data_IF_875074398114
#
_entry.id   IF_875074398114
#
_cell.length_a   1.000
_cell.length_b   1.000
_cell.length_c   1.000
_cell.angle_alpha   90.00
_cell.angle_beta   90.00
_cell.angle_gamma   90.00
#
_symmetry.space_group_name_H-M   'P 1'
#
loop_
_entity.id
_entity.type
_entity.pdbx_description
1 polymer ?
#
# COMPACT_ATOMS: atom_id res chain seq x y z
N UNK A 1 3.56 10.94 -9.66
CA UNK A 1 1.97 11.36 -9.13
C UNK A 1 1.61 10.30 -8.11
N UNK A 2 1.35 10.89 -6.50
CA UNK A 2 1.23 9.50 -5.74
C UNK A 2 -0.63 9.63 -6.01
N UNK A 3 -1.29 8.30 -5.84
CA UNK A 3 -2.59 8.36 -6.26
C UNK A 3 -3.73 8.87 -5.11
N UNK A 4 -4.12 10.13 -5.56
CA UNK A 4 -4.76 11.32 -4.28
C UNK A 4 -5.82 10.36 -3.49
N UNK A 5 -5.34 10.04 -2.77
CA UNK A 5 -6.33 9.52 -2.14
C UNK A 5 -7.55 9.93 -1.75
N UNK A 6 -8.31 9.58 -1.65
CA UNK A 6 -10.19 10.61 -1.10
C UNK A 6 -9.90 10.59 -0.20
N UNK A 7 -10.25 12.31 0.64
CA UNK A 7 -10.07 12.45 1.76
C UNK A 7 -10.90 11.48 2.63
N UNK A 8 -12.18 10.50 2.36
CA UNK A 8 -13.14 10.14 2.88
C UNK A 8 -13.17 8.46 2.74
N UNK A 9 -12.91 7.52 3.16
CA UNK A 9 -12.96 5.97 3.13
C UNK A 9 -14.57 5.73 3.10
N UNK A 10 -14.85 4.81 2.28
CA UNK A 10 -16.23 4.11 1.90
C UNK A 10 -16.15 3.49 3.29
N UNK A 11 -17.15 3.41 3.85
CA UNK A 11 -17.62 3.12 5.55
C UNK A 11 -18.98 1.87 4.67
N UNK A 12 -19.31 2.36 3.64
CA UNK A 12 -20.39 1.11 3.20
C UNK A 12 -20.81 0.29 3.51
N UNK A 13 -21.47 -0.28 3.87
CA UNK A 13 -21.84 -1.89 4.80
C UNK A 13 -21.35 -3.20 3.74
N UNK A 14 -22.03 -2.92 2.92
CA UNK A 14 -21.54 -3.75 1.78
C UNK A 14 -19.93 -3.86 1.05
N UNK A 15 -19.27 -2.79 1.04
CA UNK A 15 -17.78 -3.09 1.06
C UNK A 15 -17.24 -3.09 2.21
N UNK A 16 -17.85 -3.26 3.29
CA UNK A 16 -16.94 -3.53 4.52
C UNK A 16 -16.91 -5.11 4.32
N UNK A 17 -18.25 -5.93 3.56
CA UNK A 17 -18.60 -7.00 4.14
C UNK A 17 -17.49 -8.20 3.31
N UNK A 18 -17.59 -7.10 1.81
CA UNK A 18 -16.73 -7.51 0.81
C UNK A 18 -14.37 -7.91 1.47
N UNK A 19 -14.94 -6.91 1.90
CA UNK A 19 -13.35 -6.69 2.45
C UNK A 19 -12.80 -7.75 3.70
N UNK A 20 -14.22 -8.06 4.49
CA UNK A 20 -13.81 -9.00 5.34
C UNK A 20 -14.29 -10.44 4.77
N UNK A 21 -14.86 -10.45 3.37
CA UNK A 21 -15.00 -12.15 2.57
C UNK A 21 -14.41 -12.27 1.76
N UNK A 22 -15.40 -11.84 0.59
CA UNK A 22 -15.12 -12.12 -0.82
C UNK A 22 -14.36 -10.76 -1.69
N UNK A 23 -13.56 -10.28 -1.79
CA UNK A 23 -13.26 -8.78 -2.74
C UNK A 23 -14.07 -9.08 -4.39
N UNK A 24 -15.26 -8.94 -4.74
CA UNK A 24 -15.73 -9.21 -5.79
C UNK A 24 -15.63 -8.02 -6.88
N UNK A 25 -16.48 -7.12 -6.50
CA UNK A 25 -16.17 -5.58 -6.88
C UNK A 25 -15.35 -5.35 -7.34
N UNK A 26 -14.68 -4.99 -5.63
CA UNK A 26 -13.06 -4.11 -5.55
C UNK A 26 -13.61 -2.55 -5.06
N UNK A 27 -13.10 -2.15 -4.86
CA UNK A 27 -13.30 -0.69 -3.69
C UNK A 27 -11.55 0.02 -4.32
N UNK A 28 -11.87 1.52 -3.07
CA UNK A 28 -10.74 2.03 -3.41
C UNK A 28 -9.76 1.04 -2.61
N UNK A 29 -8.63 1.28 -2.68
CA UNK A 29 -7.64 0.44 -2.69
C UNK A 29 -7.47 -0.90 -2.33
N UNK A 30 -8.37 -1.89 -2.73
CA UNK A 30 -8.68 -3.07 -3.21
C UNK A 30 -9.53 -3.41 -4.36
N UNK A 31 -8.27 -3.96 -5.23
CA UNK A 31 -8.93 -4.46 -7.01
C UNK A 31 -9.88 -5.75 -6.16
N UNK A 32 -10.97 -5.50 -6.80
CA UNK A 32 -12.16 -6.84 -6.87
C UNK A 32 -10.91 -8.03 -7.73
N UNK A 33 -12.29 -9.58 -8.08
CA UNK A 33 -11.51 -10.38 -8.68
C UNK A 33 -12.25 -9.61 -10.10
N UNK A 34 -13.20 -9.25 -10.32
CA UNK A 34 -13.76 -8.66 -12.26
C UNK A 34 -12.53 -7.65 -12.11
N UNK A 35 -12.41 -6.83 -11.65
CA UNK A 35 -11.38 -5.63 -12.25
C UNK A 35 -10.36 -6.27 -12.57
N UNK A 36 -9.69 -6.90 -11.92
CA UNK A 36 -8.44 -7.36 -11.94
C UNK A 36 -8.70 -8.12 -12.97
N UNK A 37 -9.52 -9.44 -13.16
CA UNK A 37 -9.60 -10.48 -14.49
C UNK A 37 -9.44 -9.45 -15.53
N UNK A 38 -10.31 -8.63 -15.27
CA UNK A 38 -10.79 -8.01 -17.21
C UNK A 38 -9.47 -6.63 -17.16
N UNK A 39 -8.60 -6.35 -16.24
CA UNK A 39 -7.65 -5.29 -16.57
C UNK A 39 -6.91 -6.83 -17.53
N UNK A 40 -6.41 -7.88 -16.51
CA UNK A 40 -5.56 -8.95 -16.99
C UNK A 40 -5.75 -8.91 -18.56
N UNK A 41 -7.20 -9.37 -19.12
CA UNK A 41 -7.74 -10.05 -20.37
C UNK A 41 -7.43 -8.71 -21.25
N UNK A 42 -7.53 -7.35 -20.88
CA UNK A 42 -7.53 -6.14 -21.96
C UNK A 42 -5.89 -6.05 -22.08
N UNK A 43 -5.00 -6.15 -20.98
CA UNK A 43 -3.66 -6.43 -21.22
C UNK A 43 -3.09 -7.69 -22.60
N UNK A 44 -3.91 -8.93 -21.68
CA UNK A 44 -3.21 -9.84 -22.57
C UNK A 44 -3.60 -9.46 -24.36
N UNK A 45 -4.80 -8.60 -24.29
CA UNK A 45 -5.49 -8.50 -25.72
C UNK A 45 -4.33 -7.48 -26.28
N UNK A 46 -3.36 -6.81 -25.93
CA UNK A 46 -2.18 -5.62 -25.83
C UNK A 46 -3.32 -3.95 -25.84
N UNK A 47 -4.52 -4.43 -24.86
CA UNK A 47 -5.62 -3.14 -24.64
C UNK A 47 -4.97 -3.12 -23.02
N UNK A 48 -4.12 -1.08 -23.30
CA UNK A 48 -3.50 -0.74 -22.18
C UNK A 48 -4.68 0.72 -21.89
N UNK A 49 -5.28 1.10 -23.17
CA UNK A 49 -5.71 2.03 -22.80
C UNK A 49 -7.44 1.13 -22.02
N UNK A 50 -7.55 1.21 -20.43
CA UNK A 50 -8.80 0.46 -20.16
C UNK A 50 -8.99 1.39 -18.65
N UNK A 51 -10.02 1.01 -18.16
CA UNK A 51 -10.61 2.32 -17.31
C UNK A 51 -10.21 1.75 -15.71
N UNK A 52 -9.31 0.97 -15.55
CA UNK A 52 -8.97 0.11 -14.52
C UNK A 52 -7.24 0.78 -14.37
N UNK A 53 -6.82 0.63 -15.46
CA UNK A 53 -5.24 1.36 -15.46
C UNK A 53 -5.18 2.22 -16.43
N UNK A 54 -5.85 3.94 -15.97
CA UNK A 54 -5.63 4.95 -16.53
C UNK A 54 -4.01 5.93 -16.97
N UNK A 55 -2.90 4.70 -16.58
CA UNK A 55 -1.79 4.87 -16.70
C UNK A 55 -0.83 4.13 -17.69
N UNK A 56 -1.28 3.05 -18.34
CA UNK A 56 -0.92 2.44 -18.83
C UNK A 56 -0.46 2.28 -20.31
N UNK A 57 -1.55 2.89 -20.92
CA UNK A 57 -1.43 3.63 -22.24
C UNK A 57 -0.01 4.81 -22.17
N UNK A 58 0.17 5.41 -21.40
CA UNK A 58 1.04 6.72 -21.37
C UNK A 58 2.84 5.86 -20.67
N UNK A 59 2.14 4.71 -19.62
CA UNK A 59 3.46 4.35 -19.35
C UNK A 59 4.06 3.40 -20.24
N UNK A 60 3.40 2.76 -21.14
CA UNK A 60 3.80 1.82 -22.40
C UNK A 60 4.05 2.24 -23.90
N UNK A 61 3.81 3.67 -23.56
CA UNK A 61 4.16 4.76 -25.21
C UNK A 61 5.43 4.89 -25.53
N UNK A 62 5.62 4.50 -26.36
CA UNK A 62 7.35 4.22 -27.49
C UNK A 62 7.75 3.03 -26.81
N UNK A 63 7.29 2.52 -25.62
CA UNK A 63 7.89 0.89 -25.71
C UNK A 63 7.33 -0.17 -26.33
N UNK A 64 7.24 0.02 -27.17
CA UNK A 64 6.47 -1.45 -27.66
C UNK A 64 6.72 -3.02 -27.48
N UNK A 65 8.01 -3.21 -26.85
CA UNK A 65 9.28 -4.13 -26.37
C UNK A 65 8.32 -4.64 -25.37
N UNK A 66 8.72 -3.75 -24.19
CA UNK A 66 7.75 -3.63 -22.49
C UNK A 66 6.14 -4.23 -22.67
N UNK A 67 5.63 -3.29 -23.79
CA UNK A 67 4.07 -3.67 -23.76
C UNK A 67 3.58 -4.94 -24.41
N UNK A 68 4.64 -5.23 -25.25
CA UNK A 68 4.29 -7.32 -25.99
C UNK A 68 5.05 -8.03 -24.86
N UNK A 69 6.00 -7.25 -23.91
CA UNK A 69 6.32 -8.36 -22.89
C UNK A 69 5.17 -8.64 -21.58
N UNK A 70 4.57 -7.65 -21.38
CA UNK A 70 3.59 -7.22 -20.30
C UNK A 70 2.46 -8.28 -20.57
N UNK A 71 1.82 -7.82 -22.26
CA UNK A 71 0.88 -8.41 -23.08
C UNK A 71 1.22 -10.16 -22.44
N UNK A 72 2.20 -10.78 -22.98
CA UNK A 72 2.47 -11.99 -23.13
C UNK A 72 2.62 -12.29 -21.29
N UNK A 73 3.38 -11.76 -20.61
CA UNK A 73 3.16 -12.13 -18.97
C UNK A 73 1.60 -11.79 -18.39
N UNK A 74 0.65 -11.03 -19.10
CA UNK A 74 -0.85 -11.26 -18.66
C UNK A 74 -1.32 -12.54 -18.99
N UNK A 75 -0.77 -12.89 -20.78
CA UNK A 75 -1.35 -14.42 -21.01
C UNK A 75 -1.21 -15.65 -20.24
N UNK A 76 0.40 -15.70 -19.59
CA UNK A 76 1.14 -16.60 -19.10
C UNK A 76 0.24 -16.76 -17.32
N UNK A 77 -0.17 -15.73 -16.94
CA UNK A 77 -0.93 -15.83 -15.53
C UNK A 77 -2.06 -15.77 -15.62
N UNK A 78 -3.03 -15.28 -16.60
CA UNK A 78 -4.45 -15.87 -16.87
C UNK A 78 -4.13 -17.53 -17.06
N UNK A 79 -3.14 -18.62 -18.22
CA UNK A 79 -3.34 -19.40 -18.22
C UNK A 79 -2.76 -20.13 -16.90
N UNK A 80 -1.91 -19.57 -16.19
CA UNK A 80 -1.68 -20.76 -14.91
C UNK A 80 -2.77 -20.38 -13.95
N UNK A 81 -3.53 -19.47 -13.87
CA UNK A 81 -4.82 -19.62 -12.97
C UNK A 81 -5.95 -20.44 -13.62
N UNK A 82 -5.90 -20.36 -14.65
CA UNK A 82 -7.48 -20.96 -15.75
C UNK A 82 -6.40 -22.42 -15.37
N UNK A 83 -5.14 -22.97 -15.22
CA UNK A 83 -4.67 -24.35 -14.99
C UNK A 83 -4.94 -24.71 -13.96
N UNK A 84 -4.50 -23.80 -12.59
CA UNK A 84 -4.72 -24.50 -11.41
C UNK A 84 -6.18 -24.47 -10.69
N UNK A 85 -6.80 -23.43 -11.52
CA UNK A 85 -8.71 -23.72 -11.18
C UNK A 85 -9.21 -25.24 -11.55
N UNK A 86 -8.72 -25.52 -12.88
CA UNK A 86 -9.16 -26.58 -13.85
C UNK A 86 -8.50 -27.86 -12.79
N UNK A 87 -7.30 -27.88 -12.71
CA UNK A 87 -7.01 -29.04 -11.91
C UNK A 87 -7.31 -29.46 -10.88
N UNK A 88 -7.44 -28.22 -9.97
CA UNK A 88 -7.98 -28.47 -8.60
C UNK A 88 -9.49 -28.88 -8.60
N UNK A 89 -10.13 -28.47 -9.31
CA UNK A 89 -11.02 -29.51 -9.45
C UNK A 89 -11.46 -30.64 -10.40
N UNK A 90 -10.66 -31.05 -11.13
CA UNK A 90 -10.25 -32.01 -11.43
C UNK A 90 -9.69 -33.40 -10.28
N UNK A 91 -8.89 -32.60 -9.56
CA UNK A 91 -8.22 -33.48 -7.81
C UNK A 91 -9.14 -33.78 -7.06
N UNK A 92 -10.80 -32.66 -7.21
CA UNK A 92 -11.54 -32.74 -6.26
C UNK A 92 -10.96 -31.95 -4.89
N UNK A 93 -9.87 -30.70 -5.14
CA UNK A 93 -9.54 -29.90 -4.24
C UNK A 93 -9.43 -29.01 -4.36
N UNK A 94 -10.93 -27.95 -4.54
CA UNK A 94 -11.24 -26.93 -4.62
C UNK A 94 -10.71 -25.75 -3.94
N UNK A 95 -9.60 -26.43 -2.59
CA UNK A 95 -9.47 -25.22 -1.73
C UNK A 95 -7.78 -24.93 -2.61
N UNK A 96 -7.68 -25.78 -3.21
CA UNK A 96 -6.01 -25.16 -3.79
C UNK A 96 -6.38 -24.18 -4.68
N UNK A 97 -7.59 -23.93 -5.54
CA UNK A 97 -7.73 -23.06 -6.60
C UNK A 97 -8.05 -21.41 -5.28
N UNK A 98 -8.60 -21.78 -4.13
CA UNK A 98 -9.17 -20.37 -3.62
C UNK A 98 -7.78 -20.21 -2.73
N UNK A 99 -6.93 -21.48 -2.41
CA UNK A 99 -5.49 -20.56 -1.70
C UNK A 99 -4.57 -20.28 -2.79
N UNK A 100 -4.22 -20.41 -4.20
CA UNK A 100 -3.31 -19.89 -4.99
C UNK A 100 -4.24 -18.65 -5.91
N UNK A 101 -5.29 -18.79 -6.33
CA UNK A 101 -6.02 -17.62 -6.97
C UNK A 101 -6.69 -16.86 -6.30
N UNK A 102 -7.89 -17.34 -5.11
CA UNK A 102 -8.64 -16.55 -4.03
C UNK A 102 -7.83 -15.55 -3.43
N UNK A 103 -6.93 -16.15 -2.95
CA UNK A 103 -5.96 -15.87 -1.40
C UNK A 103 -6.00 -14.28 -1.60
N UNK A 104 -5.79 -13.42 -2.71
CA UNK A 104 -5.11 -12.03 -3.09
C UNK A 104 -6.71 -11.12 -2.56
N UNK A 105 -7.79 -11.60 -3.10
CA UNK A 105 -9.11 -11.24 -2.64
C UNK A 105 -9.99 -11.87 -1.85
N UNK A 106 -9.06 -12.30 -0.67
CA UNK A 106 -9.88 -12.91 0.60
C UNK A 106 -9.33 -12.87 1.93
N UNK A 107 -10.46 -11.59 2.45
CA UNK A 107 -10.03 -10.86 3.68
C UNK A 107 -8.88 -9.55 3.14
N UNK A 108 -9.43 -8.70 2.67
CA UNK A 108 -8.28 -7.20 2.42
C UNK A 108 -9.00 -6.57 3.37
N UNK A 109 -9.39 -6.62 4.61
CA UNK A 109 -10.01 -5.92 5.46
C UNK A 109 -8.50 -5.13 6.30
N UNK A 110 -7.24 -5.59 6.45
CA UNK A 110 -6.55 -5.19 7.13
C UNK A 110 -5.72 -4.50 6.24
N UNK A 111 -5.24 -4.69 5.02
CA UNK A 111 -5.09 -3.56 3.68
C UNK A 111 -5.78 -2.31 4.01
N UNK A 112 -6.79 -2.44 3.87
CA UNK A 112 -8.08 -1.38 4.09
C UNK A 112 -7.91 -0.31 5.83
N UNK A 113 -8.06 -1.12 6.92
CA UNK A 113 -7.85 -0.74 7.78
C UNK A 113 -6.96 0.06 8.08
N UNK A 114 -5.28 -0.48 7.86
CA UNK A 114 -3.92 -0.05 8.13
C UNK A 114 -3.84 0.60 7.25
N UNK A 115 -3.75 0.09 5.57
CA UNK A 115 -3.05 1.46 4.93
C UNK A 115 -3.88 2.60 4.56
N UNK A 116 -5.52 2.88 4.52
CA UNK A 116 -5.85 3.82 4.46
C UNK A 116 -5.74 5.28 5.22
N UNK A 117 -5.30 4.61 6.97
CA UNK A 117 -5.04 5.85 7.49
C UNK A 117 -3.68 6.40 7.72
N UNK A 118 -2.56 5.57 6.14
CA UNK A 118 -1.07 6.14 6.54
C UNK A 118 -1.25 7.47 5.47
N UNK A 119 -2.26 7.57 4.68
CA UNK A 119 -2.01 8.62 3.58
C UNK A 119 -3.18 9.40 3.62
N UNK A 120 -4.60 9.04 4.23
CA UNK A 120 -5.61 9.97 4.02
C UNK A 120 -5.59 10.65 4.98
N UNK A 121 -6.29 11.83 4.84
CA UNK A 121 -6.88 13.48 5.30
C UNK A 121 -5.46 13.80 5.54
N UNK A 122 -3.89 13.67 5.04
CA UNK A 122 -2.73 14.29 5.03
C UNK A 122 -2.91 15.42 3.63
N UNK A 123 -1.84 15.86 3.95
CA UNK A 123 -1.58 17.15 2.83
C UNK A 123 -0.91 16.07 1.64
N UNK A 124 -1.56 16.29 0.24
CA UNK A 124 -1.11 15.58 -1.02
C UNK A 124 0.34 16.82 -1.89
N UNK A 125 0.71 15.54 -2.28
CA UNK A 125 1.96 16.70 -3.18
C UNK A 125 2.76 17.81 -2.21
N UNK A 126 2.94 17.60 -0.97
CA UNK A 126 4.50 17.75 -0.12
C UNK A 126 5.22 17.16 -0.20
N UNK A 127 6.94 17.91 -0.49
CA UNK A 127 8.39 17.32 -0.58
C UNK A 127 8.38 16.22 0.90
N UNK A 128 7.76 16.85 1.71
CA UNK A 128 8.03 16.44 3.56
C UNK A 128 7.19 15.16 3.25
N UNK A 129 7.90 14.26 3.58
CA UNK A 129 7.04 12.51 3.67
C UNK A 129 6.42 12.74 4.80
N UNK A 130 7.15 13.19 5.89
CA UNK A 130 6.69 13.63 7.07
C UNK A 130 4.92 14.67 7.45
N UNK A 131 4.36 15.16 6.44
CA UNK A 131 3.21 15.78 6.28
C UNK A 131 1.98 14.58 5.42
N UNK A 132 3.12 14.22 4.95
CA UNK A 132 1.68 13.22 3.96
C UNK A 132 1.79 12.04 4.32
N UNK A 133 2.74 11.09 5.19
CA UNK A 133 2.27 10.14 5.67
C UNK A 133 2.51 9.68 6.76
N UNK A 134 1.79 8.82 7.50
CA UNK A 134 2.04 8.53 8.75
C UNK A 134 2.42 6.74 9.25
N UNK A 135 3.32 7.21 10.28
CA UNK A 135 3.52 5.43 10.41
C UNK A 135 2.46 5.19 11.78
N UNK A 136 2.41 4.03 11.55
CA UNK A 136 0.85 3.20 12.83
C UNK A 136 1.65 2.37 13.42
N UNK A 137 1.39 2.10 14.86
CA UNK A 137 2.15 1.25 15.64
C UNK A 137 0.84 0.38 15.73
N UNK A 138 1.07 -1.15 15.73
CA UNK A 138 0.72 -2.29 15.64
C UNK A 138 1.12 -3.22 16.84
N UNK A 139 0.51 -4.03 16.88
CA UNK A 139 1.00 -5.42 17.69
C UNK A 139 1.34 -5.96 17.16
N UNK A 140 2.53 -7.13 17.35
CA UNK A 140 3.68 -7.73 16.77
C UNK A 140 3.26 -8.62 15.79
N UNK A 141 2.32 -8.92 16.18
CA UNK A 141 1.80 -10.60 14.82
C UNK A 141 1.15 -9.70 14.33
N UNK A 142 0.01 -8.50 14.22
CA UNK A 142 -0.47 -7.85 12.96
C UNK A 142 0.76 -6.91 12.41
N UNK A 143 1.67 -6.53 13.04
CA UNK A 143 3.27 -6.26 12.48
C UNK A 143 3.90 -7.02 11.52
N UNK A 144 4.16 -8.46 11.89
CA UNK A 144 4.61 -9.45 10.88
C UNK A 144 3.85 -9.97 9.95
N UNK A 145 2.34 -9.80 9.84
CA UNK A 145 1.44 -10.42 9.05
C UNK A 145 1.00 -9.01 7.88
N UNK A 146 1.53 -7.86 8.27
CA UNK A 146 1.57 -6.68 7.86
C UNK A 146 2.64 -6.19 7.31
N UNK A 147 3.70 -7.29 7.20
CA UNK A 147 5.17 -6.87 6.73
C UNK A 147 6.13 -5.74 7.22
N UNK A 148 5.68 -5.52 8.49
CA UNK A 148 6.33 -4.47 8.88
C UNK A 148 6.22 -3.21 8.10
N UNK A 149 4.93 -2.61 7.07
CA UNK A 149 5.08 -1.80 6.27
C UNK A 149 3.75 -0.73 7.21
N UNK A 150 3.72 -0.82 8.38
CA UNK A 150 3.17 -0.21 9.06
C UNK A 150 4.44 1.37 9.85
N UNK A 151 5.52 1.02 9.31
CA UNK A 151 5.94 1.60 9.07
C UNK A 151 6.83 2.87 8.19
N UNK A 152 5.58 3.13 7.89
CA UNK A 152 4.90 3.31 6.52
C UNK A 152 6.29 4.89 5.91
N UNK A 153 6.10 5.89 6.68
CA UNK A 153 6.89 7.27 6.60
C UNK A 153 8.20 6.94 6.53
N UNK A 154 8.66 5.65 7.40
CA UNK A 154 10.23 5.47 7.18
C UNK A 154 10.61 4.75 5.78
N UNK A 155 9.43 3.55 5.15
CA UNK A 155 9.56 3.24 4.33
C UNK A 155 9.42 4.28 2.52
N UNK A 156 8.59 5.36 2.95
CA UNK A 156 8.54 6.26 2.30
C UNK A 156 9.85 7.23 1.80
N UNK A 157 10.54 7.93 2.98
CA UNK A 157 12.18 8.18 3.11
C UNK A 157 12.87 7.51 2.76
N UNK A 158 13.00 5.91 2.92
CA UNK A 158 14.24 5.20 3.03
C UNK A 158 13.71 3.82 2.23
N UNK A 159 13.09 4.19 1.18
CA UNK A 159 12.15 3.14 0.20
C UNK A 159 13.34 1.52 0.10
N UNK A 160 14.68 2.36 0.16
CA UNK A 160 15.76 0.88 -0.07
C UNK A 160 16.10 0.01 1.01
N UNK A 161 15.11 0.79 2.06
CA UNK A 161 15.42 -0.31 3.29
C UNK A 161 14.68 -1.40 3.28
N UNK A 162 15.22 -2.79 3.53
CA UNK A 162 13.81 -3.58 3.95
C UNK A 162 12.88 -3.83 4.88
N UNK A 163 12.06 -3.94 4.13
CA UNK A 163 10.65 -4.24 5.64
C UNK A 163 10.96 -4.44 7.07
N UNK A 164 11.31 -5.43 7.23
CA UNK A 164 12.22 -6.12 8.49
C UNK A 164 13.13 -4.95 9.79
N UNK A 165 13.62 -4.13 8.59
CA UNK A 165 14.72 -2.88 9.59
C UNK A 165 14.01 -1.61 9.59
N UNK A 166 12.85 -1.68 9.27
CA UNK A 166 11.64 0.04 9.32
C UNK A 166 11.98 0.25 10.90
N UNK A 167 11.58 -0.61 11.82
CA UNK A 167 11.29 -0.42 13.11
C UNK A 167 12.78 0.18 13.12
N UNK A 168 13.84 -0.75 13.06
CA UNK A 168 15.29 -0.19 13.75
C UNK A 168 15.45 1.28 13.03
N UNK A 169 14.90 1.49 11.89
CA UNK A 169 15.10 2.89 11.62
C UNK A 169 14.30 3.80 11.92
N UNK A 170 13.10 3.44 12.45
CA UNK A 170 12.14 4.63 13.15
C UNK A 170 12.91 4.83 14.10
N UNK A 171 13.21 3.77 14.89
CA UNK A 171 14.33 4.09 16.46
C UNK A 171 15.36 4.41 15.95
N UNK A 172 16.28 4.87 15.06
CA UNK A 172 17.36 5.53 14.91
C UNK A 172 17.09 7.05 14.43
N UNK A 173 15.51 7.36 13.78
CA UNK A 173 15.33 8.45 13.17
C UNK A 173 13.96 9.38 13.97
N UNK A 174 14.16 8.63 15.11
CA UNK A 174 12.75 9.10 15.87
C UNK A 174 12.80 10.25 16.68
N UNK A 175 13.80 11.68 16.42
CA UNK A 175 13.92 12.87 17.06
C UNK A 175 13.64 13.93 15.94
N UNK A 176 13.87 12.97 14.30
CA UNK A 176 13.03 13.41 13.19
C UNK A 176 11.91 13.49 12.41
N UNK A 177 11.46 12.30 13.59
CA UNK A 177 10.36 11.86 12.89
C UNK A 177 9.05 12.08 13.75
N UNK A 178 7.77 12.59 13.14
CA UNK A 178 6.16 12.63 13.99
C UNK A 178 6.02 11.50 14.49
N UNK A 179 5.28 11.83 16.10
CA UNK A 179 4.78 10.32 16.28
C UNK A 179 4.20 10.01 16.01
N UNK A 180 4.61 8.43 16.47
CA UNK A 180 3.62 7.30 15.53
C UNK A 180 2.45 7.07 15.92
N UNK A 181 1.53 6.97 15.23
CA UNK A 181 -0.43 6.79 16.03
C UNK A 181 -0.52 5.32 15.48
N UNK A 182 -1.68 5.16 16.97
CA UNK A 182 -2.09 4.01 16.88
C UNK A 182 -3.31 3.76 16.02
N UNK A 183 -3.20 2.45 15.83
CA UNK A 183 -4.32 2.23 14.29
C UNK A 183 -5.64 3.33 14.94
N UNK A 184 -6.23 2.95 16.00
CA UNK A 184 -7.57 3.61 16.47
C UNK A 184 -7.34 5.07 16.71
N UNK A 185 -6.08 5.66 17.01
CA UNK A 185 -5.24 7.07 16.89
C UNK A 185 -5.71 8.02 15.57
N UNK A 186 -5.18 7.28 14.50
CA UNK A 186 -5.31 7.43 13.27
C UNK A 186 -6.61 7.54 12.71
N UNK A 187 -7.35 6.28 12.44
CA UNK A 187 -9.13 6.84 12.46
C UNK A 187 -9.64 7.96 13.26
N UNK A 188 -9.55 7.77 14.80
CA UNK A 188 -10.34 9.13 14.91
C UNK A 188 -9.59 10.64 14.37
N UNK A 189 -8.20 10.72 14.19
CA UNK A 189 -7.45 12.03 13.05
C UNK A 189 -8.12 12.06 11.70
N UNK A 190 -8.67 11.10 11.32
CA UNK A 190 -9.11 11.38 9.82
C UNK A 190 -10.56 11.67 10.37
N UNK A 191 -11.19 10.81 11.26
CA UNK A 191 -12.74 11.62 11.20
C UNK A 191 -12.73 13.04 11.41
N UNK A 192 -12.08 13.71 12.11
CA UNK A 192 -11.75 14.70 13.01
C UNK A 192 -11.50 15.66 11.25
N UNK A 193 -10.52 15.25 10.27
CA UNK A 193 -9.98 15.63 9.34
C UNK A 193 -11.42 15.68 8.22
N UNK A 194 -12.06 14.79 8.33
CA UNK A 194 -13.39 14.55 7.48
C UNK A 194 -14.57 15.74 8.03
N UNK A 195 -14.71 15.99 8.97
CA UNK A 195 -15.32 16.98 9.89
C UNK A 195 -14.89 18.06 9.53
N UNK A 196 -14.25 18.34 9.10
CA UNK A 196 -13.52 19.82 8.72
C UNK A 196 -13.39 19.90 7.34
N UNK A 197 -13.33 18.94 6.68
CA UNK A 197 -13.61 18.95 5.42
C UNK A 197 -15.08 19.07 4.97
N UNK A 198 -16.19 18.99 5.64
CA UNK A 198 -17.37 19.07 4.94
C UNK A 198 -17.30 20.53 5.62
N UNK A 199 -16.18 21.53 5.88
CA UNK A 199 -16.60 23.14 6.04
C UNK A 199 -15.53 23.64 4.81
N UNK A 200 -14.10 23.43 5.01
CA UNK A 200 -13.37 23.23 3.91
C UNK A 200 -12.71 22.27 3.12
N UNK A 201 -13.36 21.69 1.69
CA UNK A 201 -13.06 20.85 0.79
C UNK A 201 -11.38 20.76 0.80
N UNK A 202 -10.50 21.57 0.88
CA UNK A 202 -9.25 21.65 0.80
C UNK A 202 -8.42 21.26 2.31
N UNK A 203 -9.21 21.45 3.00
CA UNK A 203 -8.60 21.19 4.89
C UNK A 203 -7.36 19.55 4.22
N UNK A 204 -6.39 19.92 4.90
CA UNK A 204 -5.60 18.86 5.29
C UNK A 204 -5.44 18.81 6.72
N UNK A 205 -4.83 17.47 7.15
CA UNK A 205 -3.96 17.27 8.64
C UNK A 205 -2.65 18.03 8.25
N UNK A 206 -2.32 19.09 9.11
CA UNK A 206 -0.89 19.23 9.01
C UNK A 206 -0.51 18.43 10.17
N UNK A 207 0.62 17.93 9.71
CA UNK A 207 1.01 16.70 10.95
C UNK A 207 2.31 17.98 11.32
N UNK A 208 2.00 17.81 12.74
CA UNK A 208 3.20 18.44 13.64
C UNK A 208 4.40 18.12 13.62
N UNK A 209 5.83 18.17 13.35
CA UNK A 209 7.03 17.50 12.48
C UNK A 209 7.39 18.01 13.88
N UNK A 210 8.78 17.72 14.41
CA UNK A 210 9.53 18.28 15.39
C UNK A 210 10.59 19.89 14.38
N UNK A 211 10.79 20.42 15.37
CA UNK A 211 11.29 21.85 14.82
C UNK A 211 12.52 21.39 14.20
N UNK A 212 12.83 22.20 13.26
CA UNK A 212 14.14 22.14 12.04
C UNK A 212 15.52 22.06 13.34
N UNK A 213 15.40 22.02 14.17
CA UNK A 213 16.56 21.99 15.11
C UNK A 213 17.57 20.92 14.94
N UNK A 214 17.79 20.26 14.40
CA UNK A 214 18.95 19.52 13.94
C UNK A 214 19.98 19.78 12.89
N UNK A 215 21.36 19.96 13.38
CA UNK A 215 22.13 20.74 12.36
C UNK A 215 22.12 19.63 10.80
N UNK A 216 21.88 20.04 9.84
CA UNK A 216 22.44 19.34 8.55
C UNK A 216 23.55 17.93 9.09
N UNK A 217 24.57 18.51 9.87
CA UNK A 217 25.84 17.49 9.91
C UNK A 217 25.23 16.55 10.54
N UNK A 218 24.34 16.48 11.90
CA UNK A 218 23.87 15.58 12.31
C UNK A 218 22.89 14.65 11.07
N UNK A 219 22.15 15.05 10.26
CA UNK A 219 21.58 13.97 9.56
C UNK A 219 22.51 13.20 8.94
N UNK A 220 23.25 13.86 8.72
CA UNK A 220 24.28 13.14 7.54
C UNK A 220 24.99 11.93 8.58
N UNK A 221 25.61 12.32 9.22
CA UNK A 221 25.96 11.27 10.37
C UNK A 221 25.28 10.51 11.00
N UNK A 222 23.93 10.06 10.95
CA UNK A 222 22.70 9.59 11.06
C UNK A 222 22.39 8.40 9.75
N UNK A 223 22.41 9.00 8.78
CA UNK A 223 22.36 8.62 7.27
C UNK A 223 23.48 8.06 7.23
N UNK A 224 24.86 8.04 7.48
CA UNK A 224 25.73 7.49 7.42
C UNK A 224 26.33 6.28 8.21
N UNK A 225 25.47 6.53 9.48
CA UNK A 225 25.16 4.99 10.43
C UNK A 225 24.76 4.28 10.23
N UNK A 226 23.58 4.30 9.51
CA UNK A 226 22.57 3.64 9.20
C UNK A 226 23.55 2.73 7.92
N UNK A 227 24.05 3.05 6.59
CA UNK A 227 24.65 2.88 5.60
C UNK A 227 25.85 1.71 6.35
N UNK A 228 26.54 1.73 7.39
CA UNK A 228 27.37 1.45 8.17
C UNK A 228 27.03 0.03 8.75
N UNK A 229 25.80 0.03 8.99
CA UNK A 229 25.15 -1.15 9.76
C UNK A 229 24.94 -2.01 8.75
N UNK A 230 26.00 -2.83 8.22
CA UNK A 230 25.73 -4.20 7.45
C UNK A 230 24.83 -5.20 7.87
N UNK A 231 24.68 -6.09 7.03
CA UNK A 231 23.60 -7.11 7.33
C UNK A 231 23.70 -7.90 8.76
N UNK A 232 22.51 -6.92 9.47
CA UNK A 232 22.44 -7.83 10.80
C UNK A 232 22.56 -8.98 11.00
N UNK A 233 23.27 -10.01 11.78
CA UNK A 233 24.15 -11.29 11.37
C UNK A 233 22.84 -11.32 12.54
N UNK A 234 21.84 -12.26 11.99
CA UNK A 234 20.85 -13.05 12.38
C UNK A 234 21.21 -14.59 13.60
N UNK A 235 22.44 -14.21 13.54
CA UNK A 235 22.95 -16.03 14.11
C UNK A 235 23.33 -15.49 16.04
N UNK A 236 22.39 -14.54 16.56
CA UNK A 236 22.52 -14.27 17.74
C UNK A 236 21.05 -14.74 18.70
#
# INVERSE_FOLDING_TARGET
>A
REEVMPATPSLRMLYLLQLLTLNIFGGYQSKGILPTLQNFVLIAANRFDNPFNSWGEELYSGYDEHRRRASVWARITLLFHAVVISGSLAVGQPLLAVLVTGSPFIANFWRYFVGVPMHCGLKSNDTDFRKSVRTITLDPLSEFLYWHMNWHLEHHMFAGVPCYNLKALHSATADDMPAPRTLLGAWMEMRETWKRQKIDLNYAYDTPVPSEGMPTHQRNTVAASIGELGPVDLRS
#
